data_IF_764778040749
#
_entry.id   IF_764778040749
#
_cell.length_a   1.000
_cell.length_b   1.000
_cell.length_c   1.000
_cell.angle_alpha   90.00
_cell.angle_beta   90.00
_cell.angle_gamma   90.00
#
_symmetry.space_group_name_H-M   'P 1'
#
loop_
_entity.id
_entity.type
_entity.pdbx_description
1 polymer ?
#
# COMPACT_ATOMS: atom_id res chain seq x y z
N UNK A 1 6.19 -23.66 -27.82
CA UNK A 1 4.85 -24.00 -28.05
C UNK A 1 4.25 -23.74 -26.70
N UNK A 2 3.45 -22.78 -26.08
CA UNK A 2 3.04 -22.41 -26.78
C UNK A 2 2.78 -20.19 -26.68
N UNK A 3 2.55 -19.63 -27.40
CA UNK A 3 2.33 -18.10 -27.15
C UNK A 3 0.99 -17.71 -27.01
N UNK A 4 1.21 -16.80 -25.60
CA UNK A 4 -0.30 -16.34 -25.53
C UNK A 4 0.36 -14.92 -25.85
N UNK A 5 -0.47 -14.13 -26.87
CA UNK A 5 -0.44 -12.95 -27.10
C UNK A 5 -1.38 -12.43 -26.66
N UNK A 6 -1.64 -11.55 -25.40
CA UNK A 6 -2.68 -10.61 -24.44
C UNK A 6 -2.39 -9.30 -25.25
N UNK A 7 -3.36 -9.25 -26.51
CA UNK A 7 -3.64 -7.69 -26.71
C UNK A 7 -4.81 -7.10 -26.35
N UNK A 8 -4.48 -6.25 -25.31
CA UNK A 8 -5.77 -4.91 -24.93
C UNK A 8 -4.54 -4.80 -23.90
N UNK A 9 -4.58 -3.39 -23.71
CA UNK A 9 -4.17 -2.06 -22.78
C UNK A 9 -5.17 -2.86 -21.32
N UNK A 10 -4.19 -3.20 -19.94
CA UNK A 10 -4.50 -3.78 -18.72
C UNK A 10 -4.85 -2.76 -17.98
N UNK A 11 -6.56 -3.16 -17.82
CA UNK A 11 -7.24 -2.23 -16.66
C UNK A 11 -6.33 -2.02 -15.46
N UNK A 12 -6.55 -1.46 -14.50
CA UNK A 12 -5.99 -1.18 -13.34
C UNK A 12 -5.92 -2.18 -12.63
N UNK A 13 -7.31 -3.07 -12.72
CA UNK A 13 -7.53 -4.31 -11.63
C UNK A 13 -6.48 -5.42 -11.39
N UNK A 14 -5.53 -5.46 -13.06
CA UNK A 14 -4.60 -6.76 -12.88
C UNK A 14 -3.60 -6.19 -12.03
N UNK A 15 -2.83 -4.99 -11.27
CA UNK A 15 -1.96 -4.89 -10.03
C UNK A 15 -2.48 -5.58 -8.89
N UNK A 16 -3.18 -6.40 -8.63
CA UNK A 16 -4.07 -6.52 -7.25
C UNK A 16 -4.00 -7.99 -7.02
N UNK A 17 -3.83 -8.18 -8.47
CA UNK A 17 -3.98 -10.31 -8.28
C UNK A 17 -3.17 -10.96 -8.04
N UNK A 18 -1.76 -10.18 -8.11
CA UNK A 18 -0.25 -11.21 -7.46
C UNK A 18 -0.53 -11.30 -6.10
N UNK A 19 -1.12 -10.74 -5.29
CA UNK A 19 -1.27 -10.85 -3.99
C UNK A 19 -2.13 -11.71 -3.34
N UNK A 20 -2.36 -13.01 -4.09
CA UNK A 20 -3.18 -14.48 -4.40
C UNK A 20 -2.31 -15.40 -4.81
N UNK A 21 -0.51 -15.01 -4.60
CA UNK A 21 -0.08 -16.38 -4.70
C UNK A 21 -0.33 -16.94 -3.56
N UNK A 22 -0.14 -18.25 -3.53
CA UNK A 22 -0.48 -19.72 -1.93
C UNK A 22 0.63 -18.70 -1.54
N UNK A 23 0.09 -17.81 -0.25
CA UNK A 23 0.51 -17.68 1.10
C UNK A 23 0.61 -19.16 1.60
N UNK A 24 1.06 -19.93 2.17
CA UNK A 24 1.39 -21.65 2.31
C UNK A 24 0.63 -21.58 3.51
N UNK A 25 -0.11 -22.86 3.65
CA UNK A 25 -1.22 -22.96 5.25
C UNK A 25 -0.17 -23.05 6.38
N UNK A 26 0.53 -22.40 6.42
CA UNK A 26 1.46 -21.72 7.64
C UNK A 26 0.65 -20.49 8.56
N UNK A 27 -0.37 -20.83 8.47
CA UNK A 27 -1.52 -19.56 9.42
C UNK A 27 -0.99 -20.10 10.71
N UNK A 28 0.20 -20.01 11.79
CA UNK A 28 0.18 -20.45 12.90
C UNK A 28 1.40 -18.90 13.84
N UNK A 29 0.42 -17.94 14.41
CA UNK A 29 0.69 -17.73 15.63
C UNK A 29 1.91 -16.56 15.70
N UNK A 30 1.55 -15.59 15.39
CA UNK A 30 2.12 -14.47 16.53
C UNK A 30 3.46 -13.44 15.95
N UNK A 31 3.03 -12.91 14.72
CA UNK A 31 3.14 -11.16 14.69
C UNK A 31 2.46 -11.09 13.98
N UNK A 32 1.24 -9.98 14.07
CA UNK A 32 0.08 -9.75 12.41
C UNK A 32 1.14 -9.95 11.93
N UNK A 33 1.51 -10.50 10.62
CA UNK A 33 1.88 -10.17 8.96
C UNK A 33 1.47 -9.00 8.85
N UNK A 34 1.93 -7.66 8.83
CA UNK A 34 1.47 -6.51 8.35
C UNK A 34 1.16 -6.14 6.75
N UNK A 35 0.40 -5.33 6.24
CA UNK A 35 0.94 -5.16 4.70
C UNK A 35 0.57 -3.86 4.64
N UNK A 36 1.36 -3.09 3.99
CA UNK A 36 1.21 -1.79 3.57
C UNK A 36 1.19 -1.22 2.35
N UNK A 37 0.15 -0.69 1.95
CA UNK A 37 -0.10 -0.16 1.07
C UNK A 37 0.00 1.51 0.49
N UNK A 38 0.82 1.67 0.04
CA UNK A 38 0.96 3.20 -0.30
C UNK A 38 0.70 3.76 -1.19
N UNK A 39 -0.75 4.84 -1.27
CA UNK A 39 -1.40 5.33 -2.10
C UNK A 39 -1.10 6.90 -2.46
N UNK A 40 -1.20 7.73 -3.34
CA UNK A 40 -0.59 8.93 -3.62
C UNK A 40 -2.11 9.63 -2.76
N UNK A 41 -3.30 9.65 -3.16
CA UNK A 41 -4.44 10.05 -3.14
C UNK A 41 -5.26 9.07 -2.13
N UNK A 42 -6.85 9.57 -1.62
CA UNK A 42 -8.11 9.46 -0.75
C UNK A 42 -8.57 8.84 -1.85
N UNK A 43 -8.80 8.76 -3.20
CA UNK A 43 -9.60 7.96 -3.85
C UNK A 43 -9.14 7.11 -4.78
N UNK A 44 -7.66 6.80 -4.67
CA UNK A 44 -6.79 5.38 -5.14
C UNK A 44 -7.01 4.70 -3.67
N UNK A 45 -7.19 4.85 -2.27
CA UNK A 45 -6.92 4.46 -0.92
C UNK A 45 -9.20 3.79 -1.12
N UNK A 46 -9.83 4.59 -1.40
CA UNK A 46 -11.46 4.45 -1.60
C UNK A 46 -11.44 3.29 -2.75
N UNK A 47 -10.52 3.29 -3.48
CA UNK A 47 -10.61 1.77 -4.80
C UNK A 47 -9.60 0.91 -4.30
N UNK A 48 -9.16 0.91 -3.41
CA UNK A 48 -8.01 -0.50 -2.85
C UNK A 48 -8.81 -0.83 -1.76
N UNK A 49 -9.51 -0.24 -0.93
CA UNK A 49 -10.88 -0.10 -0.02
C UNK A 49 -11.90 -1.25 -0.87
N UNK A 50 -12.87 -0.06 -1.74
CA UNK A 50 -13.76 -1.33 -2.41
C UNK A 50 -13.33 -2.12 -3.07
N UNK A 51 -11.95 -2.64 -3.52
CA UNK A 51 -11.64 -3.66 -4.24
C UNK A 51 -11.47 -4.97 -3.05
N UNK A 52 -10.89 -4.59 -1.95
CA UNK A 52 -10.42 -5.73 -0.76
C UNK A 52 -12.32 -6.08 -0.74
N UNK A 53 -13.66 -5.26 -0.62
CA UNK A 53 -14.52 -5.43 -0.20
C UNK A 53 -15.34 -6.54 -1.23
N UNK A 54 -15.13 -6.26 -2.99
CA UNK A 54 -14.95 -7.18 -3.87
C UNK A 54 -14.76 -8.45 -3.90
N UNK A 55 -13.45 -8.71 -3.45
CA UNK A 55 -12.57 -9.84 -3.35
C UNK A 55 -13.24 -10.33 -2.53
N UNK A 56 -13.20 -9.96 -0.94
CA UNK A 56 -13.79 -11.02 0.01
C UNK A 56 -15.29 -11.18 -0.16
N UNK A 57 -16.10 -10.60 -1.39
CA UNK A 57 -17.88 -11.08 -1.16
C UNK A 57 -17.54 -11.93 -2.29
N UNK A 58 -16.42 -11.87 -2.87
CA UNK A 58 -16.42 -12.88 -4.30
C UNK A 58 -17.57 -13.06 -4.58
N UNK A 59 -17.74 -14.37 -5.42
CA UNK A 59 -18.77 -14.86 -6.18
C UNK A 59 -19.91 -15.15 -5.29
N UNK A 60 -19.85 -15.61 -3.65
CA UNK A 60 -20.93 -15.46 -2.97
C UNK A 60 -21.63 -14.34 -2.91
N UNK A 61 -23.04 -14.30 -3.13
CA UNK A 61 -24.28 -13.14 -2.43
C UNK A 61 -24.03 -12.82 -1.49
N UNK A 62 -23.28 -13.14 -0.65
CA UNK A 62 -23.33 -13.12 1.08
C UNK A 62 -22.67 -11.94 1.43
N UNK A 63 -23.28 -10.24 1.78
CA UNK A 63 -23.19 -9.51 1.62
C UNK A 63 -22.01 -9.20 3.06
N UNK A 64 -20.75 -8.35 2.80
CA UNK A 64 -19.91 -8.59 4.26
C UNK A 64 -20.38 -7.17 5.43
N UNK A 65 -20.22 -7.20 6.14
CA UNK A 65 -20.34 -6.09 7.12
C UNK A 65 -19.10 -5.48 7.04
N UNK A 66 -19.61 -4.23 6.79
CA UNK A 66 -17.65 -2.93 6.85
C UNK A 66 -18.32 -2.27 8.19
N UNK A 67 -16.99 -1.91 9.10
CA UNK A 67 -17.60 -1.09 10.11
C UNK A 67 -17.21 0.44 9.44
N UNK A 68 -17.80 1.06 10.19
CA UNK A 68 -17.30 2.56 10.02
C UNK A 68 -17.24 3.13 8.38
N UNK A 69 -18.13 2.21 7.74
CA UNK A 69 -18.56 2.35 6.31
C UNK A 69 -18.55 3.91 6.02
N UNK A 70 -20.00 4.56 6.97
CA UNK A 70 -20.22 6.05 6.62
C UNK A 70 -19.30 7.13 6.86
N UNK A 71 -18.58 6.70 8.00
CA UNK A 71 -17.44 7.79 7.83
C UNK A 71 -16.18 7.82 7.02
N UNK A 72 -16.14 6.20 6.34
CA UNK A 72 -14.98 6.26 5.36
C UNK A 72 -15.40 7.10 4.16
N UNK A 73 -16.81 6.98 3.34
CA UNK A 73 -17.01 6.92 2.21
C UNK A 73 -17.44 8.47 2.60
N UNK A 74 -17.99 9.57 3.93
CA UNK A 74 -17.62 11.25 3.90
C UNK A 74 -16.52 11.54 3.92
N UNK A 75 -15.32 11.08 3.94
CA UNK A 75 -13.98 11.48 4.55
C UNK A 75 -13.30 11.39 2.97
N UNK A 76 -13.56 9.62 2.45
CA UNK A 76 -12.58 9.74 0.92
C UNK A 76 -13.55 9.64 -0.19
N UNK A 77 -14.95 9.58 -0.52
CA UNK A 77 -15.68 9.94 -1.03
C UNK A 77 -15.35 11.21 -1.57
N UNK A 78 -15.65 11.61 -2.89
CA UNK A 78 -16.27 12.99 -3.45
C UNK A 78 -17.69 12.77 -4.20
N UNK A 79 -18.30 14.07 -4.21
CA UNK A 79 -19.11 14.03 -4.83
C UNK A 79 -18.92 14.23 -6.57
N UNK A 80 -19.70 13.82 -7.04
CA UNK A 80 -19.72 13.66 -8.69
C UNK A 80 -19.63 14.96 -9.25
N UNK A 81 -20.59 15.77 -8.68
CA UNK A 81 -21.02 16.90 -9.09
C UNK A 81 -19.47 18.24 -8.96
N UNK A 82 -18.70 18.37 -8.00
CA UNK A 82 -17.68 18.53 -7.47
C UNK A 82 -16.56 19.01 -8.76
N UNK A 83 -16.71 18.25 -9.66
CA UNK A 83 -15.94 18.63 -10.91
C UNK A 83 -15.82 19.96 -11.09
N UNK A 84 -14.42 20.44 -11.12
CA UNK A 84 -14.36 21.50 -12.00
C UNK A 84 -14.36 21.70 -13.33
N UNK A 85 -15.36 22.20 -13.69
CA UNK A 85 -15.46 23.01 -15.11
C UNK A 85 -14.60 22.71 -16.46
N UNK A 86 -14.81 21.77 -17.43
CA UNK A 86 -14.51 21.64 -18.68
C UNK A 86 -12.34 22.61 -18.60
N UNK A 87 -11.56 21.85 -18.60
CA UNK A 87 -10.81 22.14 -18.81
C UNK A 87 -10.56 20.45 -19.79
N UNK A 88 -10.16 20.58 -20.97
CA UNK A 88 -9.74 19.76 -21.95
C UNK A 88 -8.65 19.04 -21.17
N UNK A 89 -8.30 18.17 -20.70
CA UNK A 89 -7.41 17.53 -20.15
C UNK A 89 -6.84 16.19 -20.78
N UNK A 90 -5.71 15.67 -21.08
CA UNK A 90 -5.56 14.17 -21.23
C UNK A 90 -6.18 13.85 -20.76
N UNK A 91 -6.94 12.41 -21.38
CA UNK A 91 -7.02 11.34 -20.88
C UNK A 91 -6.74 11.08 -19.77
N UNK A 92 -5.09 10.39 -19.50
CA UNK A 92 -3.89 10.07 -18.10
C UNK A 92 -4.45 11.19 -17.30
N UNK A 93 -4.29 12.56 -17.36
CA UNK A 93 -4.80 13.67 -15.93
C UNK A 93 -5.94 13.30 -15.48
N UNK A 94 -7.07 12.93 -16.53
CA UNK A 94 -8.62 12.90 -15.60
C UNK A 94 -8.25 11.91 -14.89
N UNK A 95 -7.66 10.68 -15.57
CA UNK A 95 -7.61 9.44 -14.85
C UNK A 95 -7.20 9.43 -13.63
N UNK A 96 -5.92 10.21 -13.50
CA UNK A 96 -5.13 10.01 -11.99
C UNK A 96 -6.08 11.25 -11.51
N UNK A 97 -7.08 12.33 -11.94
CA UNK A 97 -7.25 13.34 -10.49
C UNK A 97 -8.96 13.47 -10.72
N UNK A 98 -9.55 12.23 -10.72
CA UNK A 98 -11.25 11.83 -10.54
C UNK A 98 -10.68 11.84 -8.94
N UNK A 99 -11.96 12.70 -8.26
CA UNK A 99 -12.26 12.25 -7.49
C UNK A 99 -11.81 13.02 -6.29
N UNK A 100 -11.44 12.49 -4.99
CA UNK A 100 -10.73 13.02 -3.73
C UNK A 100 -9.45 12.93 -3.85
N UNK A 101 -8.29 13.99 -3.99
CA UNK A 101 -7.30 14.35 -4.38
C UNK A 101 -6.64 15.06 -3.01
N UNK A 102 -6.86 14.55 -2.15
CA UNK A 102 -6.12 14.53 -0.61
C UNK A 102 -5.40 14.02 -0.46
N UNK A 103 -3.68 14.06 -0.14
CA UNK A 103 -2.78 13.21 0.13
C UNK A 103 -2.51 13.09 1.50
N UNK A 104 -3.26 13.90 2.25
CA UNK A 104 -3.04 13.42 3.68
C UNK A 104 -4.03 13.02 4.59
N UNK A 105 -3.14 11.67 4.40
CA UNK A 105 -4.71 10.42 4.72
C UNK A 105 -3.74 8.93 5.39
N UNK A 106 -4.25 8.13 6.33
CA UNK A 106 -3.77 7.35 7.11
C UNK A 106 -4.63 6.29 7.60
N UNK A 107 -4.94 5.02 7.15
CA UNK A 107 -6.14 4.19 7.86
C UNK A 107 -5.69 2.83 7.86
N UNK A 108 -5.94 2.68 9.26
CA UNK A 108 -5.89 0.80 9.35
C UNK A 108 -7.28 0.14 9.15
N UNK A 109 -6.80 -1.26 8.43
CA UNK A 109 -7.94 -2.24 7.78
C UNK A 109 -7.97 -3.09 9.08
N UNK A 110 -8.51 -3.70 9.85
CA UNK A 110 -8.85 -5.26 10.01
C UNK A 110 -9.15 -5.91 9.29
N UNK A 111 -9.11 -7.19 8.91
CA UNK A 111 -9.77 -8.07 8.48
C UNK A 111 -10.13 -9.43 9.12
N UNK A 112 -11.51 -9.61 9.33
CA UNK A 112 -12.16 -10.27 10.36
C UNK A 112 -12.80 -11.56 9.65
N UNK A 113 -13.51 -13.22 9.85
CA UNK A 113 -13.75 -13.97 9.19
C UNK A 113 -15.06 -13.48 8.03
N UNK A 114 -15.79 -12.71 8.56
CA UNK A 114 -17.05 -12.36 7.94
C UNK A 114 -17.08 -10.28 7.84
N UNK A 115 -16.72 -9.89 8.81
CA UNK A 115 -16.28 -8.35 8.57
C UNK A 115 -14.89 -7.58 8.17
N UNK A 116 -14.98 -6.30 7.82
CA UNK A 116 -13.89 -5.61 7.71
C UNK A 116 -14.32 -4.40 8.65
N UNK A 117 -12.81 -4.40 9.26
CA UNK A 117 -12.94 -2.96 10.12
C UNK A 117 -12.42 -1.85 9.51
N UNK A 118 -12.65 -1.03 9.39
CA UNK A 118 -12.01 0.26 9.18
C UNK A 118 -11.92 1.28 10.10
N UNK A 119 -10.38 1.96 10.22
CA UNK A 119 -10.15 2.73 11.33
C UNK A 119 -9.77 1.73 12.33
N UNK A 120 -9.09 0.44 12.38
CA UNK A 120 -8.58 -0.26 13.41
C UNK A 120 -7.11 0.39 13.57
N UNK A 121 -6.88 0.54 14.59
CA UNK A 121 -5.58 0.68 15.82
C UNK A 121 -4.34 0.46 14.73
N UNK A 122 -3.11 0.82 14.42
CA UNK A 122 -2.22 0.65 13.62
C UNK A 122 -1.50 -0.69 13.84
N UNK A 123 -0.93 -1.31 15.38
CA UNK A 123 -1.04 -2.21 16.14
C UNK A 123 -1.83 -3.13 15.74
N UNK A 124 -2.96 -3.17 15.59
CA UNK A 124 -4.14 -4.00 15.81
C UNK A 124 -4.60 -4.37 14.31
N UNK A 125 -4.16 -3.32 13.27
CA UNK A 125 -4.52 -3.75 11.53
C UNK A 125 -3.93 -4.71 10.74
N UNK A 126 -4.42 -5.53 10.39
CA UNK A 126 -3.99 -6.43 9.13
C UNK A 126 -3.26 -5.40 7.75
N UNK A 127 -3.87 -4.55 7.34
CA UNK A 127 -3.44 -3.85 6.13
C UNK A 127 -3.84 -2.45 6.44
N UNK A 128 -2.09 -1.56 6.33
CA UNK A 128 -2.17 -0.17 6.56
C UNK A 128 -2.50 0.21 5.02
N UNK A 129 -3.13 1.17 4.76
CA UNK A 129 -3.42 2.38 3.39
C UNK A 129 -2.81 3.15 3.86
N UNK A 130 -2.22 4.06 3.42
CA UNK A 130 -1.67 5.50 3.65
C UNK A 130 -1.07 6.42 2.36
N UNK A 131 -0.63 7.56 2.54
CA UNK A 131 -0.25 8.03 1.99
C UNK A 131 1.29 8.47 2.58
N UNK A 132 1.89 8.94 1.85
CA UNK A 132 3.47 9.25 2.40
C UNK A 132 3.23 10.41 3.29
N UNK A 133 2.79 11.61 2.66
CA UNK A 133 2.80 12.74 3.69
C UNK A 133 1.73 12.22 5.03
N UNK A 134 0.49 11.03 5.06
CA UNK A 134 0.09 10.79 5.89
C UNK A 134 0.81 10.14 7.62
N UNK A 135 1.70 9.32 6.28
CA UNK A 135 2.84 8.48 7.50
C UNK A 135 3.60 9.44 7.87
N UNK A 136 4.70 10.14 7.27
CA UNK A 136 5.65 11.02 7.57
C UNK A 136 5.22 12.16 8.89
N UNK A 137 3.48 12.20 9.04
CA UNK A 137 3.41 12.91 10.43
C UNK A 137 2.96 12.22 11.66
N UNK A 138 3.21 10.86 11.43
CA UNK A 138 3.35 9.97 12.39
C UNK A 138 4.94 9.60 12.71
N UNK A 139 5.96 9.36 11.87
CA UNK A 139 6.61 8.58 12.11
C UNK A 139 7.27 10.10 13.01
N UNK A 140 6.93 11.17 12.27
CA UNK A 140 7.56 12.94 13.28
C UNK A 140 9.36 12.52 12.28
N UNK A 141 9.85 14.26 12.92
CA UNK A 141 10.84 14.61 12.56
C UNK A 141 11.86 13.99 14.15
N UNK A 142 13.29 14.05 13.64
CA UNK A 142 14.42 14.12 14.57
C UNK A 142 14.31 14.90 15.77
N UNK A 143 13.87 14.35 17.34
CA UNK A 143 13.43 15.38 18.13
C UNK A 143 12.15 15.76 18.67
N UNK A 144 10.97 15.36 18.03
CA UNK A 144 9.84 15.09 18.10
C UNK A 144 9.39 14.35 19.36
N UNK A 145 8.58 14.78 20.19
CA UNK A 145 8.39 14.16 21.27
C UNK A 145 6.89 13.58 20.85
N UNK A 146 6.33 13.50 19.79
CA UNK A 146 4.86 12.40 19.48
C UNK A 146 5.44 11.92 18.00
N UNK A 147 6.68 11.23 17.81
CA UNK A 147 7.26 10.54 17.20
C UNK A 147 6.89 9.00 16.85
N UNK A 148 6.46 8.17 16.48
CA UNK A 148 5.99 6.48 16.70
C UNK A 148 6.42 6.51 15.22
N UNK A 149 7.13 5.28 15.03
CA UNK A 149 7.66 4.20 13.83
C UNK A 149 7.42 2.72 14.50
N UNK A 150 7.02 2.50 14.93
CA UNK A 150 7.22 0.74 15.48
C UNK A 150 6.06 0.33 15.03
N UNK A 151 4.98 0.47 14.78
CA UNK A 151 4.27 0.10 13.70
C UNK A 151 4.57 -0.25 12.14
N UNK A 152 6.05 0.14 11.91
CA UNK A 152 6.61 -0.28 10.40
C UNK A 152 7.37 -1.41 10.72
N UNK A 153 7.83 -2.06 11.83
CA UNK A 153 8.82 -2.75 12.27
C UNK A 153 8.09 -4.34 11.68
N UNK A 154 7.05 -4.68 12.13
CA UNK A 154 6.52 -5.92 11.57
C UNK A 154 5.91 -5.97 10.26
N UNK A 155 6.18 -4.70 8.74
CA UNK A 155 5.45 -5.02 7.82
C UNK A 155 6.56 -6.07 6.99
N UNK A 156 5.94 -6.87 6.47
CA UNK A 156 6.06 -7.89 5.54
C UNK A 156 5.81 -7.54 4.38
N UNK A 157 5.16 -7.06 4.14
CA UNK A 157 4.52 -6.85 2.13
C UNK A 157 4.10 -5.20 1.87
N UNK A 158 5.45 -4.47 1.24
CA UNK A 158 5.32 -3.12 1.33
C UNK A 158 4.96 -3.23 -0.29
N UNK A 159 3.31 -2.63 -0.58
CA UNK A 159 3.06 -1.94 -2.02
C UNK A 159 3.31 -0.25 -2.24
N UNK A 160 4.16 0.42 -2.97
CA UNK A 160 3.87 1.66 -3.68
C UNK A 160 3.70 1.51 -4.58
N UNK A 161 2.45 1.81 -4.48
CA UNK A 161 1.54 2.21 -5.95
C UNK A 161 1.45 3.64 -6.58
N UNK A 162 1.75 3.92 -7.91
CA UNK A 162 1.62 4.57 -8.74
C UNK A 162 2.80 5.77 -8.66
N UNK A 163 4.18 4.98 -7.92
CA UNK A 163 5.60 6.09 -7.88
C UNK A 163 5.47 7.39 -8.49
N UNK A 164 5.58 7.50 -9.76
CA UNK A 164 5.55 8.54 -10.74
C UNK A 164 5.15 10.20 -10.09
N UNK A 165 3.60 9.22 -9.53
CA UNK A 165 3.09 10.82 -8.73
C UNK A 165 3.94 10.73 -7.61
N UNK A 166 4.27 10.34 -7.16
CA UNK A 166 5.01 11.18 -5.89
C UNK A 166 6.05 11.93 -6.12
N UNK A 167 6.81 11.61 -7.38
CA UNK A 167 7.81 12.50 -8.03
C UNK A 167 7.45 13.83 -7.97
N UNK A 168 6.24 14.16 -8.33
CA UNK A 168 5.85 15.47 -8.38
C UNK A 168 4.92 15.85 -7.52
N UNK A 169 4.72 14.77 -6.48
CA UNK A 169 4.30 15.44 -4.93
C UNK A 169 5.43 16.17 -4.25
N UNK A 170 6.12 15.45 -3.45
CA UNK A 170 7.13 15.34 -2.83
C UNK A 170 8.14 13.60 -2.71
N UNK A 171 8.88 13.51 -2.93
CA UNK A 171 9.82 12.25 -3.18
C UNK A 171 10.62 11.93 -1.92
N UNK A 172 10.95 13.27 -0.89
CA UNK A 172 11.39 13.59 0.13
C UNK A 172 10.63 12.68 1.75
N UNK A 173 9.20 12.70 1.50
CA UNK A 173 8.62 11.44 2.06
C UNK A 173 8.73 10.47 1.91
N UNK A 174 8.61 9.59 0.74
CA UNK A 174 8.60 8.06 0.41
C UNK A 174 10.15 8.08 0.99
N UNK A 175 10.60 8.99 0.45
CA UNK A 175 12.56 8.38 0.89
C UNK A 175 12.53 8.08 2.63
N UNK A 176 11.91 9.34 3.46
CA UNK A 176 11.91 9.18 4.89
C UNK A 176 10.92 8.19 5.46
N UNK A 177 9.97 7.78 4.87
CA UNK A 177 9.19 6.31 5.10
C UNK A 177 10.12 5.35 4.80
N UNK A 178 10.97 5.32 3.54
CA UNK A 178 11.78 4.03 3.24
C UNK A 178 13.07 3.90 4.59
N UNK A 179 13.50 5.34 5.08
CA UNK A 179 14.54 4.76 6.09
C UNK A 179 13.86 4.68 7.31
N UNK A 180 12.35 4.54 7.51
CA UNK A 180 11.97 3.94 9.05
C UNK A 180 11.21 2.53 9.18
N UNK A 181 11.36 2.23 7.26
CA UNK A 181 10.82 0.58 7.19
C UNK A 181 11.64 -0.39 8.15
N UNK A 182 10.72 -1.24 9.22
CA UNK A 182 11.60 -2.59 9.89
C UNK A 182 13.06 -2.61 10.28
N UNK A 183 12.55 -1.10 11.11
CA UNK A 183 13.74 -0.60 12.24
C UNK A 183 13.56 -1.81 13.63
N UNK A 184 14.05 -1.91 14.23
CA UNK A 184 14.06 -2.78 15.43
C UNK A 184 12.90 -1.47 16.38
N UNK A 185 11.89 -2.24 16.56
CA UNK A 185 10.82 -1.17 17.50
C UNK A 185 11.35 -0.16 19.05
N UNK A 186 10.95 0.63 19.28
CA UNK A 186 11.70 1.27 20.27
C UNK A 186 11.27 1.14 21.63
N UNK A 187 9.80 0.93 21.60
CA UNK A 187 8.31 0.62 22.43
C UNK A 187 8.06 -1.05 22.94
N UNK A 188 8.00 -1.90 23.45
CA UNK A 188 7.61 -3.41 23.44
C UNK A 188 5.93 -3.47 23.14
N UNK A 189 5.41 -1.95 23.41
CA UNK A 189 3.58 -2.13 22.63
C UNK A 189 2.83 -3.39 23.44
N UNK A 190 3.78 -4.25 24.53
CA UNK A 190 2.81 -5.15 25.25
C UNK A 190 3.15 -6.37 24.32
N UNK A 191 3.90 -6.38 23.77
CA UNK A 191 4.54 -7.66 22.66
C UNK A 191 5.08 -8.61 24.06
N UNK A 192 5.16 -9.83 23.51
CA UNK A 192 5.91 -11.44 24.03
C UNK A 192 6.90 -11.71 23.25
N UNK A 193 7.94 -10.98 23.98
CA UNK A 193 9.15 -11.60 23.22
C UNK A 193 9.58 -12.75 22.87
N UNK A 194 8.55 -14.02 23.46
CA UNK A 194 8.84 -15.66 23.48
C UNK A 194 8.38 -16.16 21.71
N UNK A 195 7.34 -15.16 21.20
CA UNK A 195 6.93 -15.20 20.02
C UNK A 195 7.55 -14.64 18.93
N UNK A 196 8.37 -13.77 19.28
CA UNK A 196 8.90 -12.93 17.91
C UNK A 196 10.15 -13.77 17.60
N UNK A 197 10.33 -13.41 16.18
CA UNK A 197 10.83 -14.00 15.25
C UNK A 197 12.25 -13.78 15.57
N UNK A 198 12.96 -15.22 15.20
CA UNK A 198 14.80 -14.37 15.27
C UNK A 198 15.15 -13.81 14.92
N UNK A 199 14.69 -13.92 13.49
CA UNK A 199 15.34 -12.45 12.46
C UNK A 199 14.51 -11.05 12.50
N UNK A 200 13.60 -10.85 13.21
CA UNK A 200 13.45 -9.69 13.51
C UNK A 200 13.80 -9.27 14.29
N UNK A 201 14.09 -9.87 15.58
CA UNK A 201 15.30 -9.53 16.75
C UNK A 201 16.92 -8.90 16.17
N UNK A 202 17.64 -9.98 15.24
CA UNK A 202 18.49 -9.97 14.57
C UNK A 202 18.62 -8.76 13.31
N UNK A 203 17.30 -8.20 13.46
CA UNK A 203 17.30 -6.76 12.51
C UNK A 203 17.45 -7.15 10.61
N UNK A 204 17.14 -8.21 10.68
CA UNK A 204 16.77 -8.62 9.22
C UNK A 204 15.45 -9.07 8.91
N UNK A 205 14.98 -8.62 9.56
CA UNK A 205 13.60 -8.35 8.79
C UNK A 205 13.66 -7.22 7.37
N UNK A 206 14.48 -6.33 7.12
CA UNK A 206 14.58 -5.64 5.40
C UNK A 206 14.63 -6.86 4.67
N UNK A 207 14.83 -7.80 5.16
CA UNK A 207 15.88 -9.27 4.00
C UNK A 207 14.24 -9.82 3.14
N UNK A 208 13.44 -10.12 4.57
CA UNK A 208 12.18 -10.37 4.26
C UNK A 208 10.87 -10.13 4.09
N UNK A 209 10.94 -8.82 3.66
CA UNK A 209 9.95 -8.04 3.35
C UNK A 209 9.78 -8.24 1.96
N UNK A 210 8.83 -8.46 1.56
CA UNK A 210 8.73 -8.29 -0.09
C UNK A 210 8.14 -6.68 -0.52
N UNK A 211 8.72 -5.98 -1.42
CA UNK A 211 8.64 -4.43 -1.67
C UNK A 211 8.03 -4.89 -3.26
N UNK A 212 6.98 -4.13 -3.64
CA UNK A 212 6.01 -3.99 -4.60
C UNK A 212 6.14 -2.42 -5.11
N UNK A 213 6.71 -2.34 -6.04
CA UNK A 213 6.97 -0.75 -6.35
C UNK A 213 6.23 -1.19 -8.09
N UNK A 214 5.08 0.20 -8.12
CA UNK A 214 4.33 0.11 -9.72
C UNK A 214 4.71 1.62 -10.19
N UNK A 215 5.13 1.89 -11.00
CA UNK A 215 5.51 3.09 -12.03
C UNK A 215 4.99 2.74 -13.51
N UNK A 216 4.86 4.29 -14.01
CA UNK A 216 4.36 4.02 -15.38
C UNK A 216 5.76 4.51 -16.06
N UNK A 217 6.28 5.33 -15.49
CA UNK A 217 7.56 5.86 -15.54
C UNK A 217 8.81 5.73 -15.28
N UNK A 218 10.01 5.61 -15.90
CA UNK A 218 10.88 4.82 -15.41
C UNK A 218 12.19 5.98 -14.96
N UNK A 219 11.86 6.31 -13.88
CA UNK A 219 12.74 7.78 -12.92
C UNK A 219 14.33 6.85 -12.34
N UNK A 220 15.17 7.67 -12.56
CA UNK A 220 16.41 7.37 -11.44
C UNK A 220 15.98 7.36 -9.87
N UNK A 221 14.99 8.14 -9.86
CA UNK A 221 14.74 7.87 -8.53
C UNK A 221 14.57 6.81 -7.34
N UNK A 222 13.08 6.44 -8.28
CA UNK A 222 12.84 5.22 -8.60
C UNK A 222 13.80 4.19 -8.47
N UNK A 223 14.33 3.97 -9.44
CA UNK A 223 15.41 2.93 -9.74
C UNK A 223 16.57 2.97 -8.25
N UNK A 224 16.86 4.32 -7.75
CA UNK A 224 17.83 4.40 -6.38
C UNK A 224 16.46 4.04 -5.53
N UNK A 225 15.81 3.68 -5.47
CA UNK A 225 14.73 3.38 -3.70
C UNK A 225 14.92 1.58 -4.07
N UNK A 226 14.25 1.38 -5.53
CA UNK A 226 14.56 -0.14 -5.74
C UNK A 226 15.90 -0.95 -5.17
N UNK A 227 17.03 -0.41 -5.85
CA UNK A 227 18.83 -0.82 -5.50
C UNK A 227 18.82 -0.55 -3.82
N UNK A 228 18.45 0.42 -3.45
CA UNK A 228 18.79 0.54 -2.09
C UNK A 228 17.86 0.01 -0.72
N UNK A 229 16.88 0.14 -0.71
CA UNK A 229 15.79 -0.35 -0.45
C UNK A 229 14.90 -1.28 -0.42
N UNK A 230 14.81 -2.20 -1.31
CA UNK A 230 14.01 -3.19 -1.41
C UNK A 230 15.16 -4.67 -1.80
N UNK A 231 16.42 -4.83 -0.62
CA UNK A 231 16.94 -6.01 -0.56
C UNK A 231 16.43 -7.09 -0.14
N UNK A 232 15.68 -8.03 -1.16
CA UNK A 232 15.01 -9.67 -0.99
C UNK A 232 16.13 -10.48 -0.70
N UNK A 233 15.96 -11.95 0.33
CA UNK A 233 16.74 -13.11 -0.19
C UNK A 233 16.86 -13.66 -1.30
N UNK A 234 15.80 -13.84 -2.13
CA UNK A 234 15.74 -13.94 -3.43
C UNK A 234 15.72 -13.22 -4.55
N UNK A 235 16.30 -11.85 -4.38
CA UNK A 235 16.38 -11.23 -5.56
C UNK A 235 15.61 -9.97 -5.72
N UNK A 236 15.91 -9.75 -7.13
CA UNK A 236 15.10 -8.24 -7.42
C UNK A 236 14.42 -8.65 -8.77
N UNK A 237 13.23 -8.24 -8.81
CA UNK A 237 12.88 -8.75 -10.36
C UNK A 237 12.34 -7.27 -10.84
N UNK A 238 12.52 -6.62 -12.32
CA UNK A 238 12.03 -5.67 -13.01
C UNK A 238 11.57 -5.72 -14.12
N UNK A 239 10.50 -5.68 -14.42
CA UNK A 239 9.80 -5.53 -15.80
C UNK A 239 8.85 -4.80 -15.87
N UNK A 240 9.22 -4.19 -17.82
CA UNK A 240 8.81 -3.33 -18.27
C UNK A 240 7.85 -3.35 -19.50
N UNK A 241 7.01 -2.86 -19.31
CA UNK A 241 5.63 -3.11 -20.24
C UNK A 241 6.25 -2.11 -21.22
N UNK A 242 6.22 -2.56 -22.26
CA UNK A 242 6.69 -1.91 -23.68
C UNK A 242 4.91 -1.74 -23.95
N UNK A 243 4.54 -0.73 -23.77
CA UNK A 243 2.72 -1.11 -25.02
C UNK A 243 3.46 -1.26 -26.63
N UNK A 244 3.51 -2.30 -27.10
CA UNK A 244 3.30 -2.17 -28.40
C UNK A 244 2.00 -1.16 -29.14
N UNK A 245 2.99 -0.27 -29.58
CA UNK A 245 1.82 1.30 -30.66
C UNK A 245 1.72 -0.13 -31.72
N UNK A 246 0.16 -0.60 -32.13
CA UNK A 246 -0.09 -0.69 -33.52
C UNK A 246 -0.61 0.22 -34.30
N UNK A 247 0.65 0.02 -35.05
CA UNK A 247 0.73 0.98 -36.07
C UNK A 247 -0.49 0.77 -37.37
#
# INVERSE_FOLDING_TARGET
CSTWSFLAPLPQQFHLKILFLPLTPLRLLLLSAQVLIVVPFREAALRVVQLFISLLEGDSKKKIIVSNKKRFQGEYGSDPEERPPNLKRPEDYEAVFVGNIDDHFRIGVAILQRSIRLYAPFYSSDILIASPLGLRTIIGGEGEKKRDFDFLSSIELLIIDQADIYLMQNWEHVLHLMNHMNLLPLDSHGVDFSRVRMWSLNNWSKYYRQTLLFGALQDAQINSVFNKYCVNMQGQVGSRLVSSVSS
#
